data_IF_328680238306
#
_entry.id   IF_328680238306
#
_cell.length_a   1.000
_cell.length_b   1.000
_cell.length_c   1.000
_cell.angle_alpha   90.00
_cell.angle_beta   90.00
_cell.angle_gamma   90.00
#
_symmetry.space_group_name_H-M   'P 1'
#
loop_
_entity.id
_entity.type
_entity.pdbx_description
1 polymer ?
#
# COMPACT_ATOMS: atom_id res chain seq x y z
N UNK A 1 -4.98 -4.74 9.46
CA UNK A 1 -5.06 -5.08 8.08
C UNK A 1 -4.40 -6.29 7.74
N UNK A 2 -2.93 -6.66 7.44
CA UNK A 2 -1.48 -7.12 7.59
C UNK A 2 -1.76 -8.81 8.09
N UNK A 3 -2.29 -8.66 9.44
CA UNK A 3 -2.56 -10.06 10.11
C UNK A 3 -3.75 -10.82 9.78
N UNK A 4 -4.72 -9.97 8.83
CA UNK A 4 -5.45 -10.78 8.35
C UNK A 4 -5.86 -11.14 6.87
N UNK A 5 -4.68 -10.82 6.11
CA UNK A 5 -4.59 -11.05 4.78
C UNK A 5 -4.37 -9.85 3.91
N UNK A 6 -5.10 -8.74 4.43
CA UNK A 6 -5.11 -7.71 3.77
C UNK A 6 -3.77 -6.61 3.73
N UNK A 7 -3.27 -6.29 2.70
CA UNK A 7 -2.08 -5.51 1.72
C UNK A 7 -2.41 -4.46 2.45
N UNK A 8 -1.31 -3.49 3.31
CA UNK A 8 -1.48 -2.17 3.22
C UNK A 8 -0.39 -1.44 2.36
N UNK A 9 -0.98 -0.40 1.69
CA UNK A 9 -0.21 0.41 0.49
C UNK A 9 0.06 2.01 1.49
N UNK A 10 1.69 2.26 1.32
CA UNK A 10 1.87 3.84 2.34
C UNK A 10 2.73 4.72 0.89
N UNK A 11 2.20 6.02 0.79
CA UNK A 11 2.74 6.97 0.18
C UNK A 11 4.10 7.16 0.40
N UNK A 12 4.43 7.41 -0.89
CA UNK A 12 6.48 7.55 -0.49
C UNK A 12 6.34 9.01 0.19
N UNK A 13 7.96 9.62 0.31
CA UNK A 13 8.29 10.72 1.01
C UNK A 13 8.27 11.90 -0.17
N UNK A 14 8.56 11.18 -1.54
CA UNK A 14 8.79 12.00 -2.61
C UNK A 14 7.68 12.76 -3.19
N UNK A 15 6.39 12.18 -3.03
CA UNK A 15 5.44 12.58 -3.69
C UNK A 15 4.57 12.92 -2.04
N UNK A 16 4.85 13.00 -1.14
CA UNK A 16 3.99 13.31 0.11
C UNK A 16 4.01 14.98 -0.17
N UNK A 17 3.29 15.86 -0.20
CA UNK A 17 2.96 16.96 0.53
C UNK A 17 3.30 17.60 1.90
N UNK A 18 2.84 16.16 2.92
CA UNK A 18 3.05 15.95 4.45
C UNK A 18 3.32 15.08 4.78
N UNK A 19 4.56 14.16 4.76
CA UNK A 19 5.25 13.21 4.99
C UNK A 19 5.19 12.58 6.55
N UNK A 20 3.75 13.04 6.82
CA UNK A 20 3.56 12.54 8.62
C UNK A 20 3.31 11.28 8.77
N UNK A 21 1.60 10.84 8.64
CA UNK A 21 1.01 10.16 8.28
C UNK A 21 1.97 8.58 7.61
N UNK A 22 2.05 9.00 6.50
CA UNK A 22 2.64 7.55 5.84
C UNK A 22 3.52 7.09 6.69
N UNK A 23 4.51 8.05 7.51
CA UNK A 23 6.10 7.86 7.86
C UNK A 23 5.75 7.17 9.25
N UNK A 24 4.91 7.33 10.16
CA UNK A 24 4.38 6.78 10.97
C UNK A 24 4.12 4.92 10.81
N UNK A 25 3.00 4.99 9.46
CA UNK A 25 2.90 3.50 9.14
C UNK A 25 4.06 2.92 8.63
N UNK A 26 4.62 3.58 8.22
CA UNK A 26 6.36 2.66 7.72
C UNK A 26 7.14 2.74 8.73
N UNK A 27 7.53 2.92 10.09
CA UNK A 27 8.42 3.01 11.11
C UNK A 27 7.76 2.10 12.02
N UNK A 28 6.04 1.81 11.83
CA UNK A 28 5.41 1.27 12.67
C UNK A 28 5.84 -0.75 12.05
N UNK A 29 5.83 -0.53 10.77
CA UNK A 29 5.90 -1.87 9.92
C UNK A 29 4.90 -2.95 9.50
N UNK A 30 3.64 -1.27 9.61
CA UNK A 30 2.86 -1.73 8.95
C UNK A 30 1.84 -1.40 7.62
N UNK A 31 3.30 -1.05 7.07
CA UNK A 31 3.84 -1.26 5.31
C UNK A 31 3.36 -2.36 4.71
N UNK A 32 2.91 -2.87 4.18
CA UNK A 32 3.26 -4.14 2.89
C UNK A 32 4.16 -3.50 2.10
N UNK A 33 3.96 -2.26 1.43
CA UNK A 33 4.44 -1.84 -0.22
C UNK A 33 4.57 -0.50 0.54
N UNK A 34 5.70 0.49 -0.48
CA UNK A 34 5.58 2.12 -0.11
C UNK A 34 5.98 2.26 -1.66
N UNK A 35 4.21 3.19 -1.80
CA UNK A 35 5.10 3.63 -3.43
C UNK A 35 4.68 4.85 -3.86
N UNK A 36 5.25 5.96 -4.86
CA UNK A 36 4.54 7.01 -5.16
C UNK A 36 3.34 7.20 -5.48
N UNK A 37 2.50 7.92 -5.39
CA UNK A 37 1.28 8.63 -5.39
C UNK A 37 0.97 8.05 -6.76
N UNK A 38 1.39 8.04 -7.70
CA UNK A 38 1.19 7.99 -9.31
C UNK A 38 0.67 6.54 -9.64
N UNK A 39 1.18 5.57 -8.94
CA UNK A 39 1.48 4.42 -8.77
C UNK A 39 0.57 3.23 -7.77
N UNK A 40 0.21 4.26 -7.04
CA UNK A 40 -0.83 3.65 -5.67
C UNK A 40 -2.15 3.10 -6.40
N UNK A 41 -2.81 3.81 -7.23
CA UNK A 41 -3.94 3.54 -8.34
C UNK A 41 -3.84 2.10 -8.67
N UNK A 42 -2.65 1.87 -10.03
CA UNK A 42 -2.40 1.23 -10.42
C UNK A 42 -2.07 -0.07 -9.28
N UNK A 43 -1.59 -0.08 -8.72
CA UNK A 43 -1.13 -1.40 -7.48
C UNK A 43 -2.45 -1.83 -6.85
N UNK A 44 -3.21 -0.92 -6.62
CA UNK A 44 -4.52 -0.88 -6.40
C UNK A 44 -5.32 -1.86 -6.97
N UNK A 45 -5.18 -1.76 -8.13
CA UNK A 45 -6.52 -2.35 -9.05
C UNK A 45 -5.66 -3.79 -9.43
N UNK A 46 -4.42 -3.77 -9.62
CA UNK A 46 -3.69 -5.18 -9.59
C UNK A 46 -4.06 -5.83 -8.89
N UNK A 47 -3.62 -5.80 -7.51
CA UNK A 47 -4.20 -6.45 -6.29
C UNK A 47 -5.27 -6.90 -5.99
N UNK A 48 -6.59 -5.94 -6.35
CA UNK A 48 -7.82 -6.64 -6.33
C UNK A 48 -8.01 -7.58 -7.90
N UNK A 49 -7.49 -7.59 -8.30
CA UNK A 49 -7.68 -8.54 -9.61
C UNK A 49 -7.16 -9.30 -9.41
N UNK A 50 -5.54 -9.72 -8.96
CA UNK A 50 -4.76 -11.35 -8.73
C UNK A 50 -5.91 -11.58 -7.06
N UNK A 51 -6.09 -11.30 -6.10
CA UNK A 51 -6.85 -11.78 -5.20
C UNK A 51 -8.68 -12.33 -5.71
N UNK A 52 -8.72 -11.88 -7.30
CA UNK A 52 -10.09 -12.75 -7.93
C UNK A 52 -9.62 -13.96 -9.02
N UNK A 53 -8.78 -14.16 -8.67
CA UNK A 53 -7.52 -15.50 -9.40
C UNK A 53 -7.70 -16.69 -8.70
N UNK A 54 -7.98 -16.54 -7.48
CA UNK A 54 -7.44 -17.43 -6.66
C UNK A 54 -9.03 -18.46 -6.17
N UNK A 55 -10.11 -18.19 -7.01
CA UNK A 55 -11.51 -18.96 -6.50
C UNK A 55 -11.10 -19.86 -7.78
N UNK A 56 -10.00 -20.45 -8.17
CA UNK A 56 -9.76 -21.46 -9.17
C UNK A 56 -9.52 -22.80 -8.61
#
# INVERSE_FOLDING_TARGET
MIKNGGETVVQDKSSSTVYGMPKAAAELGAASVILPLSDIATYLISAVKESSNDIS
#
